data_IF_169387508448
#
_entry.id   IF_169387508448
#
_cell.length_a   1.000
_cell.length_b   1.000
_cell.length_c   1.000
_cell.angle_alpha   90.00
_cell.angle_beta   90.00
_cell.angle_gamma   90.00
#
_symmetry.space_group_name_H-M   'P 1'
#
loop_
_entity.id
_entity.type
_entity.pdbx_description
1 polymer ?
#
# COMPACT_ATOMS: atom_id res chain seq x y z
N UNK A 1 1.60 -25.81 2.37
CA UNK A 1 0.77 -24.49 2.51
C UNK A 1 0.15 -24.59 1.01
N UNK A 2 -0.97 -24.30 1.44
CA UNK A 2 -1.96 -24.19 0.48
C UNK A 2 -1.82 -23.44 -0.97
N UNK A 3 -2.15 -24.33 -1.98
CA UNK A 3 -2.42 -23.77 -3.07
C UNK A 3 -0.61 -23.50 -4.18
N UNK A 4 0.35 -24.00 -3.49
CA UNK A 4 1.73 -24.36 -3.58
C UNK A 4 1.99 -25.64 -3.67
N UNK A 5 3.17 -25.68 -4.64
CA UNK A 5 3.19 -26.82 -5.15
C UNK A 5 4.75 -27.65 -3.57
N UNK A 6 4.51 -28.60 -3.23
CA UNK A 6 5.18 -28.95 -2.45
C UNK A 6 5.57 -30.30 -2.22
N UNK A 7 5.75 -30.73 -3.51
CA UNK A 7 6.61 -31.87 -3.84
C UNK A 7 7.99 -31.71 -3.76
N UNK A 8 8.76 -32.56 -3.78
CA UNK A 8 10.12 -32.07 -3.79
C UNK A 8 10.99 -32.35 -4.96
N UNK A 9 10.12 -33.29 -5.74
CA UNK A 9 10.44 -33.97 -7.23
C UNK A 9 10.20 -32.46 -8.67
N UNK A 10 9.08 -32.18 -8.50
CA UNK A 10 8.44 -31.33 -9.12
C UNK A 10 9.08 -30.06 -8.74
N UNK A 11 9.80 -29.69 -7.42
CA UNK A 11 10.06 -28.36 -7.44
C UNK A 11 11.78 -28.07 -7.77
N UNK A 12 12.69 -29.33 -8.21
CA UNK A 12 14.31 -30.01 -8.52
C UNK A 12 13.76 -29.96 -9.97
N UNK A 13 12.74 -30.43 -10.61
CA UNK A 13 12.55 -30.14 -11.92
C UNK A 13 12.32 -28.58 -12.43
N UNK A 14 12.07 -28.05 -11.77
CA UNK A 14 11.56 -26.70 -11.89
C UNK A 14 12.85 -25.49 -11.55
N UNK A 15 14.22 -25.82 -10.86
CA UNK A 15 15.56 -25.51 -10.76
C UNK A 15 15.79 -25.82 -12.18
N UNK A 16 16.02 -27.34 -12.18
CA UNK A 16 16.31 -27.59 -13.69
C UNK A 16 16.13 -27.18 -14.64
N UNK A 17 14.54 -26.99 -14.95
CA UNK A 17 14.26 -26.02 -15.97
C UNK A 17 14.77 -23.89 -15.87
N UNK A 18 15.82 -23.20 -14.65
CA UNK A 18 15.93 -22.42 -14.92
C UNK A 18 15.24 -21.44 -13.62
N UNK A 19 14.65 -22.29 -13.22
CA UNK A 19 13.97 -21.27 -11.78
C UNK A 19 15.09 -21.54 -10.96
N UNK A 20 15.39 -19.99 -10.12
CA UNK A 20 16.23 -19.53 -9.26
C UNK A 20 15.48 -20.18 -7.81
N UNK A 21 16.29 -20.32 -6.73
CA UNK A 21 15.99 -21.19 -6.01
C UNK A 21 15.20 -20.24 -5.21
N UNK A 22 15.31 -19.08 -4.99
CA UNK A 22 14.72 -17.85 -4.24
C UNK A 22 13.36 -16.99 -5.48
N UNK A 23 12.97 -17.83 -6.18
CA UNK A 23 11.89 -18.22 -7.21
C UNK A 23 10.95 -17.75 -6.04
N UNK A 24 9.71 -16.96 -6.37
CA UNK A 24 8.64 -16.19 -5.00
C UNK A 24 7.37 -17.59 -5.40
N UNK A 25 7.63 -18.04 -6.68
CA UNK A 25 6.48 -19.17 -6.98
C UNK A 25 6.61 -20.18 -6.56
N UNK A 26 8.23 -20.69 -5.68
CA UNK A 26 8.46 -21.29 -4.74
C UNK A 26 7.84 -21.06 -3.22
N UNK A 27 7.76 -22.54 -2.87
CA UNK A 27 7.28 -22.65 -1.44
C UNK A 27 8.91 -22.94 -0.48
N UNK A 28 9.62 -22.25 -1.08
CA UNK A 28 11.15 -22.53 -0.03
C UNK A 28 11.30 -21.40 0.55
N UNK A 29 11.89 -22.02 1.38
CA UNK A 29 12.24 -20.57 2.40
C UNK A 29 13.06 -19.23 1.91
N UNK A 30 13.96 -19.91 0.97
CA UNK A 30 14.26 -18.60 0.06
C UNK A 30 13.46 -17.72 -0.77
N UNK A 31 12.54 -18.70 -1.15
CA UNK A 31 11.11 -17.74 -1.86
C UNK A 31 9.95 -17.26 -0.96
N UNK A 32 9.63 -17.51 0.04
CA UNK A 32 9.07 -16.62 1.04
C UNK A 32 9.58 -15.83 1.04
N UNK A 33 11.61 -15.97 2.17
CA UNK A 33 12.18 -14.62 2.55
C UNK A 33 11.83 -12.99 0.93
N UNK A 34 12.55 -13.96 -0.54
CA UNK A 34 11.84 -12.84 -1.28
C UNK A 34 10.52 -12.51 -1.16
N UNK A 35 9.61 -12.92 -1.09
CA UNK A 35 8.33 -12.25 -1.26
C UNK A 35 7.97 -12.03 0.20
N UNK A 36 9.03 -11.38 1.23
CA UNK A 36 9.48 -10.81 2.55
C UNK A 36 8.68 -11.06 3.40
N UNK A 37 8.13 -12.56 3.88
CA UNK A 37 7.69 -13.57 4.74
C UNK A 37 9.17 -13.33 5.62
N UNK A 38 8.93 -12.44 6.70
CA UNK A 38 9.62 -12.74 8.39
C UNK A 38 10.18 -13.90 8.64
N UNK A 39 11.29 -14.35 9.01
CA UNK A 39 11.46 -15.64 9.67
C UNK A 39 10.57 -15.93 11.25
N UNK A 40 10.18 -14.81 12.13
CA UNK A 40 9.13 -14.59 12.92
C UNK A 40 7.98 -15.35 13.03
N UNK A 41 7.40 -14.87 11.71
CA UNK A 41 6.33 -15.45 11.11
C UNK A 41 5.94 -16.68 10.48
N UNK A 42 7.14 -17.70 10.44
CA UNK A 42 7.03 -18.83 10.30
C UNK A 42 7.26 -19.31 11.61
N UNK A 43 7.98 -18.40 12.92
CA UNK A 43 8.00 -19.21 13.69
C UNK A 43 6.65 -19.38 14.50
N UNK A 44 5.72 -17.51 14.49
CA UNK A 44 4.48 -17.62 15.33
C UNK A 44 3.51 -18.21 14.77
N UNK A 45 3.12 -18.47 13.16
CA UNK A 45 2.60 -19.74 12.57
C UNK A 45 2.61 -21.27 13.03
N UNK A 46 3.99 -21.54 13.12
CA UNK A 46 4.50 -22.69 13.84
C UNK A 46 3.95 -23.32 14.88
N UNK A 47 4.02 -22.22 15.97
CA UNK A 47 3.87 -22.55 17.39
C UNK A 47 2.19 -22.19 17.36
N UNK A 48 1.82 -21.58 16.76
CA UNK A 48 0.06 -21.44 16.54
C UNK A 48 -0.74 -23.11 16.25
N UNK A 49 -0.03 -23.54 14.92
CA UNK A 49 -0.35 -25.12 14.74
C UNK A 49 -0.49 -25.69 16.08
N UNK A 50 0.97 -25.59 16.73
CA UNK A 50 1.68 -26.73 17.53
C UNK A 50 2.02 -28.24 17.18
N UNK A 51 2.13 -28.98 17.73
CA UNK A 51 2.72 -30.52 17.52
C UNK A 51 1.17 -31.37 17.33
N UNK A 52 1.28 -31.75 16.01
CA UNK A 52 -0.50 -32.56 16.02
C UNK A 52 -0.04 -33.74 15.49
N UNK A 53 -0.04 -34.59 15.27
CA UNK A 53 0.24 -36.29 14.81
C UNK A 53 -0.79 -36.10 13.35
N UNK A 54 -1.18 -35.72 13.04
CA UNK A 54 -1.78 -35.09 11.60
C UNK A 54 -0.99 -34.27 10.69
N UNK A 55 -1.47 -33.94 9.73
CA UNK A 55 -0.68 -32.57 8.41
C UNK A 55 -1.52 -31.94 8.85
N UNK A 56 -0.95 -30.62 9.17
CA UNK A 56 -1.83 -29.41 9.24
C UNK A 56 -1.37 -28.46 7.82
N UNK A 57 -2.86 -28.01 7.40
CA UNK A 57 -2.10 -27.20 5.81
C UNK A 57 -2.55 -25.64 6.48
N UNK A 58 -1.89 -25.35 5.97
CA UNK A 58 -2.02 -23.35 6.45
C UNK A 58 -2.47 -22.70 4.97
N UNK A 59 -3.14 -22.16 4.91
CA UNK A 59 -3.36 -21.19 4.30
C UNK A 59 -2.42 -19.76 3.95
N UNK A 60 -2.02 -19.95 2.67
CA UNK A 60 -0.93 -18.44 2.57
C UNK A 60 -1.95 -16.86 3.21
N UNK A 61 -2.88 -16.64 3.09
CA UNK A 61 -3.49 -15.71 3.62
C UNK A 61 -3.71 -15.41 4.96
N UNK A 62 -3.49 -16.89 5.85
CA UNK A 62 -3.16 -17.03 7.16
C UNK A 62 -1.35 -15.99 7.45
N UNK A 63 -0.84 -16.58 6.32
CA UNK A 63 0.77 -16.75 7.44
C UNK A 63 0.89 -15.00 6.44
N UNK A 64 0.19 -14.84 5.41
CA UNK A 64 0.29 -13.24 5.29
C UNK A 64 -0.07 -12.43 6.71
N UNK A 65 -1.49 -12.57 6.73
CA UNK A 65 -1.94 -11.83 8.02
C UNK A 65 -1.31 -11.98 9.00
N UNK A 66 -0.60 -12.71 9.68
CA UNK A 66 0.42 -13.05 11.01
C UNK A 66 1.53 -11.91 10.30
N UNK A 67 2.01 -12.43 9.49
CA UNK A 67 3.23 -11.61 8.61
C UNK A 67 2.83 -10.31 8.76
N UNK A 68 1.78 -9.42 8.07
CA UNK A 68 1.38 -8.07 8.18
C UNK A 68 1.57 -7.53 9.31
N UNK A 69 1.21 -8.49 10.76
CA UNK A 69 1.07 -7.70 12.34
C UNK A 69 2.54 -7.36 12.68
N UNK A 70 3.55 -7.97 11.75
CA UNK A 70 5.26 -8.00 12.12
C UNK A 70 5.71 -6.44 11.23
N UNK A 71 4.98 -6.71 9.93
CA UNK A 71 5.24 -5.43 9.37
C UNK A 71 4.80 -3.76 9.27
N UNK A 72 3.70 -4.13 9.80
CA UNK A 72 2.42 -3.07 10.16
C UNK A 72 3.12 -1.63 10.52
N UNK A 73 3.90 -1.88 11.65
CA UNK A 73 4.79 -1.37 13.03
C UNK A 73 5.96 -0.85 12.48
N UNK A 74 6.43 -1.34 11.09
CA UNK A 74 7.66 -0.99 11.08
C UNK A 74 8.32 -0.55 9.27
N UNK A 75 6.89 -1.37 8.32
CA UNK A 75 7.04 -0.93 6.73
C UNK A 75 6.76 0.46 6.79
N UNK A 76 7.70 0.82 6.07
CA UNK A 76 7.45 2.63 4.78
C UNK A 76 6.14 2.39 4.58
N UNK A 77 4.90 3.64 4.18
CA UNK A 77 3.81 3.38 3.65
C UNK A 77 4.39 4.50 2.73
N UNK A 78 4.10 4.25 1.22
CA UNK A 78 4.12 4.80 0.33
C UNK A 78 2.81 5.12 -0.63
N UNK A 79 2.31 6.18 -1.44
CA UNK A 79 1.04 6.41 -2.14
C UNK A 79 1.43 5.73 -3.26
N UNK A 80 0.43 4.77 -3.81
CA UNK A 80 0.19 4.30 -5.08
C UNK A 80 -1.13 4.55 -5.72
N UNK A 81 -1.07 4.89 -6.78
CA UNK A 81 -1.57 5.36 -7.53
C UNK A 81 -2.03 4.37 -9.12
N UNK A 82 -3.32 3.53 -9.37
CA UNK A 82 -3.28 2.84 -10.43
C UNK A 82 -4.38 3.12 -11.39
N UNK A 83 -4.11 2.45 -12.68
CA UNK A 83 -5.25 3.01 -13.37
C UNK A 83 -5.57 4.62 -13.28
N UNK A 84 -4.65 5.49 -13.48
CA UNK A 84 -5.14 7.36 -13.00
C UNK A 84 -5.43 7.76 -14.56
N UNK A 85 -5.37 9.04 -13.99
CA UNK A 85 -5.50 9.85 -14.76
C UNK A 85 -4.84 11.27 -14.15
N UNK A 86 -4.24 12.11 -14.75
CA UNK A 86 -3.78 13.09 -14.51
C UNK A 86 -4.68 14.58 -14.68
N UNK A 87 -4.29 15.42 -13.68
CA UNK A 87 -4.72 16.83 -13.49
C UNK A 87 -4.00 17.80 -12.84
N UNK A 88 -4.69 19.11 -13.19
CA UNK A 88 -4.13 20.27 -13.27
C UNK A 88 -4.25 20.69 -11.65
N UNK A 89 -3.41 20.88 -10.75
CA UNK A 89 -3.28 21.33 -9.18
C UNK A 89 -3.65 22.80 -9.41
N UNK A 90 -4.85 23.08 -8.81
CA UNK A 90 -5.44 24.37 -8.70
C UNK A 90 -5.40 25.06 -7.05
N UNK A 91 -5.04 25.92 -7.01
CA UNK A 91 -4.85 26.43 -5.49
C UNK A 91 -5.32 28.30 -5.34
N UNK A 92 -5.57 28.32 -6.60
CA UNK A 92 -6.07 29.80 -5.57
C UNK A 92 -7.29 30.37 -5.30
N UNK A 93 -8.25 29.45 -4.77
CA UNK A 93 -9.27 29.24 -3.63
C UNK A 93 -8.28 29.15 -2.27
N UNK A 94 -7.39 28.74 -2.21
CA UNK A 94 -6.41 29.04 -0.94
C UNK A 94 -5.80 30.39 -1.30
N UNK A 95 -5.47 31.11 -1.83
CA UNK A 95 -4.83 32.24 -1.95
C UNK A 95 -2.93 32.02 -1.52
N UNK A 96 -2.36 30.49 -2.25
CA UNK A 96 -1.36 30.50 -2.28
C UNK A 96 -0.98 30.05 -3.59
N UNK A 97 0.46 30.31 -3.62
CA UNK A 97 1.23 29.44 -4.57
C UNK A 97 1.51 28.16 -4.34
N UNK A 98 1.83 27.68 -3.40
CA UNK A 98 2.45 26.62 -2.93
C UNK A 98 1.93 25.66 -1.46
N UNK A 99 2.07 24.09 -1.63
CA UNK A 99 1.65 23.82 -0.29
C UNK A 99 2.54 22.35 -0.34
N UNK A 100 2.45 22.35 1.37
CA UNK A 100 3.59 21.07 1.84
C UNK A 100 2.51 19.93 2.34
N UNK A 101 2.45 19.02 1.79
CA UNK A 101 1.84 17.77 2.55
C UNK A 101 2.97 16.86 3.35
N UNK A 102 2.71 16.63 4.62
CA UNK A 102 3.80 15.73 4.89
C UNK A 102 3.14 14.41 6.03
N UNK A 103 3.69 13.47 4.86
CA UNK A 103 2.97 12.35 4.28
C UNK A 103 3.94 11.34 5.38
N UNK A 104 3.45 10.60 6.56
CA UNK A 104 3.84 9.54 7.58
C UNK A 104 4.11 8.77 6.88
N UNK A 105 5.63 8.41 7.22
CA UNK A 105 6.65 7.22 6.61
C UNK A 105 5.57 5.39 7.47
N UNK A 106 5.25 6.07 9.01
CA UNK A 106 5.04 4.96 9.41
C UNK A 106 3.64 5.44 10.16
N UNK A 107 2.83 4.93 10.47
CA UNK A 107 1.64 5.52 11.43
C UNK A 107 2.19 5.43 12.82
N UNK A 108 1.70 6.67 13.53
CA UNK A 108 2.46 6.97 15.13
C UNK A 108 3.48 7.24 15.21
N UNK A 109 4.59 7.19 14.32
CA UNK A 109 5.32 7.96 14.18
C UNK A 109 6.13 9.18 13.62
N UNK A 110 7.09 9.77 14.15
CA UNK A 110 7.42 10.82 13.79
C UNK A 110 8.43 11.24 12.70
N UNK A 111 8.23 10.43 11.42
CA UNK A 111 9.22 10.01 10.58
C UNK A 111 7.85 10.48 9.40
N UNK A 112 8.12 11.71 8.71
CA UNK A 112 7.05 12.07 7.70
C UNK A 112 8.75 12.64 6.32
N UNK A 113 7.64 12.45 5.45
CA UNK A 113 7.84 12.65 3.94
C UNK A 113 7.59 13.58 4.01
N UNK A 114 8.05 15.15 3.46
CA UNK A 114 7.64 16.25 2.72
C UNK A 114 7.54 16.57 1.45
N UNK A 115 6.18 16.41 0.46
CA UNK A 115 6.39 16.78 -0.84
C UNK A 115 5.66 18.25 -0.50
N UNK A 116 6.20 18.95 -1.73
CA UNK A 116 5.78 20.18 -2.16
C UNK A 116 5.25 19.89 -3.45
N UNK A 117 3.84 21.05 -3.71
CA UNK A 117 3.31 21.01 -4.56
C UNK A 117 2.92 22.63 -5.20
N UNK A 118 2.53 22.89 -5.72
CA UNK A 118 2.67 24.22 -6.70
C UNK A 118 1.28 23.99 -7.50
N UNK A 119 1.16 25.49 -7.51
CA UNK A 119 0.18 25.81 -8.65
C UNK A 119 0.02 25.58 -9.62
N UNK A 120 -0.41 24.94 -10.47
CA UNK A 120 -0.60 24.52 -12.03
C UNK A 120 0.16 22.75 -12.25
N UNK A 121 0.83 22.44 -10.85
CA UNK A 121 1.31 21.27 -11.03
C UNK A 121 0.11 19.98 -11.87
N UNK A 122 1.20 19.38 -12.20
CA UNK A 122 0.10 17.69 -12.51
C UNK A 122 0.54 16.85 -11.32
N UNK A 123 -1.24 16.41 -10.51
CA UNK A 123 -0.94 15.29 -10.13
C UNK A 123 -1.62 14.08 -10.97
N UNK A 124 -1.66 12.75 -10.40
CA UNK A 124 -2.25 11.61 -10.90
C UNK A 124 -3.24 11.35 -9.33
N UNK A 125 -4.13 10.61 -10.00
CA UNK A 125 -5.16 10.16 -9.24
C UNK A 125 -5.98 9.62 -9.51
N UNK A 126 -6.39 8.32 -8.79
CA UNK A 126 -7.17 6.93 -9.00
C UNK A 126 -8.22 7.61 -10.17
N UNK A 127 -8.58 6.81 -11.53
CA UNK A 127 -10.15 7.00 -12.15
C UNK A 127 -10.97 6.67 -11.25
N UNK A 128 -11.33 5.97 -10.61
CA UNK A 128 -12.20 5.23 -9.62
C UNK A 128 -12.35 6.48 -8.29
N UNK A 129 -11.96 7.13 -8.19
CA UNK A 129 -11.70 8.25 -7.19
C UNK A 129 -12.54 9.60 -7.31
N UNK A 130 -11.96 9.99 -8.67
CA UNK A 130 -12.53 11.15 -9.31
C UNK A 130 -13.54 11.24 -9.65
N UNK A 131 -14.81 9.99 -9.71
CA UNK A 131 -16.17 9.56 -9.56
C UNK A 131 -16.73 11.09 -8.63
N UNK A 132 -16.00 10.96 -7.39
CA UNK A 132 -16.24 11.44 -5.93
C UNK A 132 -16.62 13.02 -6.05
N UNK A 133 -16.64 13.54 -7.23
CA UNK A 133 -16.03 15.59 -7.55
C UNK A 133 -15.46 16.03 -6.46
N UNK A 134 -16.07 15.71 -5.11
CA UNK A 134 -15.61 15.95 -4.05
C UNK A 134 -14.85 15.44 -3.36
N UNK A 135 -13.57 15.77 -2.48
CA UNK A 135 -12.58 14.45 -2.12
C UNK A 135 -11.91 15.07 -1.35
N UNK A 136 -10.87 14.51 -0.56
CA UNK A 136 -9.47 14.48 0.43
C UNK A 136 -8.37 14.58 -0.59
N UNK A 137 -7.28 15.25 -1.61
CA UNK A 137 -6.40 14.66 -0.98
C UNK A 137 -5.28 14.44 0.34
N UNK A 138 -4.96 13.56 0.55
CA UNK A 138 -4.49 13.00 1.42
C UNK A 138 -3.16 13.58 2.09
N UNK A 139 -3.50 14.47 3.41
CA UNK A 139 -2.20 15.42 3.86
C UNK A 139 -1.89 16.74 3.00
N UNK A 140 -3.08 17.25 2.28
CA UNK A 140 -2.53 18.31 1.35
C UNK A 140 -3.86 19.17 1.47
N UNK A 141 -5.09 18.86 1.18
CA UNK A 141 -6.37 19.66 1.28
C UNK A 141 -7.80 18.88 0.85
N UNK A 142 -8.64 19.40 0.87
CA UNK A 142 -10.15 19.43 0.29
C UNK A 142 -9.73 19.91 -0.78
N UNK A 143 -10.78 19.34 -1.88
CA UNK A 143 -10.36 19.68 -3.44
C UNK A 143 -12.13 19.16 -4.03
N UNK A 144 -12.26 19.65 -5.23
CA UNK A 144 -13.38 19.57 -5.98
C UNK A 144 -12.49 19.38 -7.35
N UNK A 145 -12.62 18.02 -8.33
CA UNK A 145 -12.92 17.96 -9.37
C UNK A 145 -13.54 18.69 -10.75
N UNK A 146 -12.99 19.69 -11.18
CA UNK A 146 -13.93 20.10 -12.07
C UNK A 146 -12.65 19.61 -13.70
N UNK A 147 -13.36 18.88 -14.80
CA UNK A 147 -12.91 18.60 -15.39
C UNK A 147 -11.77 18.23 -15.68
N UNK A 148 -10.55 18.98 -16.12
CA UNK A 148 -9.21 18.49 -16.28
C UNK A 148 -8.12 19.33 -14.48
N UNK A 149 -9.34 19.74 -13.61
CA UNK A 149 -8.44 20.26 -12.60
C UNK A 149 -9.11 19.92 -11.46
N UNK A 150 -8.04 19.92 -10.37
CA UNK A 150 -8.07 19.67 -9.27
C UNK A 150 -8.26 21.07 -8.18
N UNK A 151 -9.25 21.81 -7.60
CA UNK A 151 -9.21 22.86 -7.50
C UNK A 151 -8.84 22.63 -5.52
N UNK A 152 -8.29 22.92 -5.10
CA UNK A 152 -8.12 22.98 -3.63
C UNK A 152 -8.92 24.20 -3.39
N UNK A 153 -9.94 23.90 -2.15
CA UNK A 153 -10.91 24.22 -1.95
C UNK A 153 -10.61 25.34 0.40
N UNK A 154 -10.06 24.31 0.99
CA UNK A 154 -9.52 24.06 2.07
C UNK A 154 -8.73 23.13 2.18
N UNK A 155 -8.15 23.47 3.68
CA UNK A 155 -7.10 22.61 4.34
C UNK A 155 -7.88 22.02 5.54
N UNK A 156 -9.08 22.26 6.03
CA UNK A 156 -9.65 21.63 7.16
C UNK A 156 -9.84 19.97 7.20
N UNK A 157 -9.28 19.23 7.99
CA UNK A 157 -10.09 18.33 8.44
C UNK A 157 -11.03 18.22 8.71
N UNK A 158 -11.63 19.60 9.48
CA UNK A 158 -12.82 18.80 10.34
C UNK A 158 -13.69 19.56 9.41
N UNK A 159 -13.20 20.45 7.92
CA UNK A 159 -15.00 20.21 7.10
C UNK A 159 -14.93 18.99 6.24
N UNK A 160 -13.60 18.24 6.06
CA UNK A 160 -13.39 16.63 5.71
C UNK A 160 -14.53 15.57 6.40
N UNK A 161 -14.60 15.51 7.83
CA UNK A 161 -14.92 14.89 8.51
C UNK A 161 -16.87 15.17 8.31
N UNK A 162 -16.73 16.53 8.42
CA UNK A 162 -18.78 16.47 8.72
C UNK A 162 -19.06 17.00 6.84
N UNK A 163 -18.29 16.92 6.01
CA UNK A 163 -19.12 17.03 4.70
C UNK A 163 -18.58 15.22 4.12
N UNK A 164 -18.15 14.37 5.16
CA UNK A 164 -17.66 12.99 4.67
C UNK A 164 -16.76 12.47 3.42
N UNK A 165 -16.23 13.50 3.01
CA UNK A 165 -14.89 13.42 2.12
C UNK A 165 -13.71 11.99 2.25
N UNK A 166 -14.29 11.38 0.96
CA UNK A 166 -13.04 10.08 1.08
C UNK A 166 -11.88 10.84 0.66
N UNK A 167 -10.89 10.22 2.18
CA UNK A 167 -9.28 10.52 1.32
C UNK A 167 -8.80 9.81 0.61
N UNK A 168 -8.35 10.31 -0.54
CA UNK A 168 -7.81 9.73 -1.65
C UNK A 168 -6.13 9.66 -1.60
N UNK A 169 -5.54 9.18 -2.10
CA UNK A 169 -4.25 9.15 -2.64
C UNK A 169 -3.26 10.36 -3.79
N UNK A 170 -2.61 10.42 -3.99
CA UNK A 170 -2.53 11.48 -5.02
C UNK A 170 -0.76 11.12 -5.42
N UNK A 171 -0.21 11.65 -6.20
CA UNK A 171 1.38 11.41 -7.01
C UNK A 171 1.78 12.58 -8.22
#
# INVERSE_FOLDING_TARGET
LEGFMMSKSKIKLMLERGSERDDPRLPTLAGLRRRGILPETIREVLIEIGIKPNDATISFANLAAVNRKFLDPIAKRLMFVHNYREYRLNLSELGVDRLTAKLPYVPGKEQFREVEVRHGDIIALNSDDVALQRLRLMELCNAEVRGNEVLCVSRSLDEAKKEGLQIVQWV
#
